data_IF_602078361606
#
_entry.id   IF_602078361606
#
_cell.length_a   1.000
_cell.length_b   1.000
_cell.length_c   1.000
_cell.angle_alpha   90.00
_cell.angle_beta   90.00
_cell.angle_gamma   90.00
#
_symmetry.space_group_name_H-M   'P 1'
#
loop_
_entity.id
_entity.type
_entity.pdbx_description
1 polymer ?
#
# COMPACT_ATOMS: atom_id res chain seq x y z
N UNK A 1 9.89 -27.96 12.68
CA UNK A 1 9.00 -26.79 12.97
C UNK A 1 9.92 -25.91 12.92
N UNK A 2 11.05 -25.70 12.67
CA UNK A 2 11.61 -24.36 12.91
C UNK A 2 11.51 -23.67 11.41
N UNK A 3 11.28 -24.69 10.41
CA UNK A 3 11.06 -23.73 8.80
C UNK A 3 9.58 -23.20 9.23
N UNK A 4 8.48 -23.86 9.99
CA UNK A 4 7.16 -23.17 9.45
C UNK A 4 7.52 -21.76 10.27
N UNK A 5 8.02 -22.04 11.47
CA UNK A 5 8.41 -20.16 12.52
C UNK A 5 9.01 -19.62 11.36
N UNK A 6 10.18 -19.47 11.01
CA UNK A 6 10.72 -18.76 9.98
C UNK A 6 10.34 -18.33 8.24
N UNK A 7 9.51 -19.39 7.93
CA UNK A 7 8.53 -18.64 6.96
C UNK A 7 7.26 -17.93 7.28
N UNK A 8 6.76 -18.04 8.87
CA UNK A 8 5.66 -17.17 9.68
C UNK A 8 6.50 -15.82 9.59
N UNK A 9 7.70 -15.64 10.38
CA UNK A 9 8.26 -14.62 10.47
C UNK A 9 8.68 -13.80 9.41
N UNK A 10 9.12 -14.49 8.16
CA UNK A 10 9.60 -13.91 7.10
C UNK A 10 7.94 -13.19 6.02
N UNK A 11 6.97 -13.86 6.33
CA UNK A 11 5.97 -13.13 5.86
C UNK A 11 5.56 -12.05 6.29
N UNK A 12 5.53 -12.10 7.92
CA UNK A 12 5.05 -11.26 8.82
C UNK A 12 6.08 -9.84 8.40
N UNK A 13 7.19 -10.34 8.60
CA UNK A 13 8.36 -8.88 7.93
C UNK A 13 7.89 -8.36 6.34
N UNK A 14 7.57 -9.49 6.04
CA UNK A 14 7.15 -8.67 4.06
C UNK A 14 5.78 -7.87 4.35
N UNK A 15 4.71 -8.72 5.02
CA UNK A 15 3.51 -7.45 5.15
C UNK A 15 3.82 -6.71 6.02
N UNK A 16 4.67 -6.51 7.08
CA UNK A 16 5.03 -4.92 7.70
C UNK A 16 5.48 -3.84 6.89
N UNK A 17 6.55 -4.47 6.09
CA UNK A 17 7.35 -3.38 5.27
C UNK A 17 6.64 -2.84 4.16
N UNK A 18 5.36 -3.70 3.77
CA UNK A 18 4.83 -3.23 2.91
C UNK A 18 3.11 -2.49 3.42
N UNK A 19 3.19 -2.66 4.97
CA UNK A 19 1.73 -2.21 5.19
C UNK A 19 1.01 -0.45 5.10
N UNK A 20 2.45 0.03 4.57
CA UNK A 20 1.84 1.42 4.56
C UNK A 20 1.21 1.30 2.87
N UNK A 21 1.94 0.63 2.01
CA UNK A 21 0.90 0.16 0.81
C UNK A 21 0.12 -0.09 0.51
N UNK A 22 0.08 -1.50 1.35
CA UNK A 22 -1.08 -2.14 1.78
C UNK A 22 -2.57 -1.04 2.27
N UNK A 23 -2.13 -0.01 3.26
CA UNK A 23 -2.94 0.82 3.78
C UNK A 23 -3.46 1.69 2.56
N UNK A 24 -2.59 2.66 1.70
CA UNK A 24 -3.05 3.48 0.81
C UNK A 24 -3.64 2.99 -0.28
N UNK A 25 -3.14 1.40 -0.77
CA UNK A 25 -4.57 0.54 -1.69
C UNK A 25 -5.64 0.40 -1.12
N UNK A 26 -5.83 0.14 -0.10
CA UNK A 26 -7.34 -0.24 0.69
C UNK A 26 -8.34 1.03 1.04
N UNK A 27 -7.37 2.03 1.41
CA UNK A 27 -8.14 3.71 1.46
C UNK A 27 -8.63 4.20 0.10
N UNK A 28 -7.36 3.89 -0.92
CA UNK A 28 -7.61 4.37 -1.86
C UNK A 28 -8.32 3.72 -2.79
N UNK A 29 -8.91 2.42 -2.51
CA UNK A 29 -9.66 1.52 -3.77
C UNK A 29 -11.07 1.79 -2.65
N UNK A 30 -11.33 2.17 -1.38
CA UNK A 30 -12.98 2.60 -0.56
C UNK A 30 -12.99 3.29 -1.44
N UNK A 31 -12.27 4.68 -1.34
CA UNK A 31 -12.88 6.11 -2.02
C UNK A 31 -12.93 6.05 -3.06
N UNK A 32 -12.14 5.55 -4.29
CA UNK A 32 -12.37 5.11 -5.65
C UNK A 32 -13.91 3.93 -5.84
N UNK A 33 -14.38 2.91 -4.91
CA UNK A 33 -15.53 2.32 -5.10
C UNK A 33 -16.21 3.04 -4.41
N UNK A 34 -16.39 4.44 -3.87
CA UNK A 34 -17.10 5.07 -3.18
C UNK A 34 -17.61 6.32 -4.44
N UNK A 35 -16.93 6.60 -5.27
CA UNK A 35 -17.21 7.05 -6.32
C UNK A 35 -17.44 6.85 -7.42
N UNK A 36 -16.88 5.81 -7.92
CA UNK A 36 -17.44 5.26 -9.11
C UNK A 36 -18.98 4.47 -9.12
N UNK A 37 -18.96 3.15 -7.86
CA UNK A 37 -20.38 2.20 -7.69
C UNK A 37 -20.04 1.26 -7.43
N UNK A 38 -20.46 0.45 -6.65
CA UNK A 38 -20.64 -0.62 -5.72
C UNK A 38 -20.07 -1.79 -6.35
N UNK A 39 -20.60 -1.76 -7.46
CA UNK A 39 -20.12 -2.57 -8.58
C UNK A 39 -18.67 -3.08 -9.12
N UNK A 40 -17.89 -2.42 -8.75
CA UNK A 40 -16.68 -2.31 -9.16
C UNK A 40 -15.94 -3.32 -8.28
N UNK A 41 -14.95 -4.12 -8.88
CA UNK A 41 -13.60 -4.88 -8.57
C UNK A 41 -12.16 -4.45 -8.16
N UNK A 42 -11.73 -5.20 -7.23
CA UNK A 42 -10.67 -4.75 -6.79
C UNK A 42 -9.64 -4.56 -8.32
N UNK A 43 -10.09 -5.89 -9.20
CA UNK A 43 -8.86 -5.87 -9.93
C UNK A 43 -9.22 -4.88 -10.91
N UNK A 44 -10.31 -4.15 -11.53
CA UNK A 44 -10.71 -3.06 -12.56
C UNK A 44 -9.92 -1.67 -11.65
N UNK A 45 -9.96 -1.44 -10.31
CA UNK A 45 -9.39 -0.41 -9.41
C UNK A 45 -7.82 0.23 -9.70
N UNK A 46 -6.98 -1.56 -9.94
CA UNK A 46 -5.41 -1.89 -10.15
C UNK A 46 -5.02 -1.53 -11.55
N UNK A 47 -6.46 -2.27 -12.30
CA UNK A 47 -6.27 -2.22 -13.70
C UNK A 47 -6.02 -0.65 -14.32
N UNK A 48 -7.08 0.48 -13.89
CA UNK A 48 -7.09 1.62 -13.98
C UNK A 48 -6.06 2.52 -13.34
N UNK A 49 -5.39 1.75 -12.27
CA UNK A 49 -4.38 2.69 -12.02
C UNK A 49 -3.11 2.29 -12.75
N UNK A 50 -2.72 1.01 -13.86
CA UNK A 50 -2.13 1.18 -14.38
C UNK A 50 -1.74 1.38 -15.72
N UNK A 51 -3.56 1.62 -16.45
CA UNK A 51 -3.70 1.89 -18.24
C UNK A 51 -3.90 3.68 -17.80
N UNK A 52 -4.18 4.15 -17.01
CA UNK A 52 -4.53 5.78 -17.15
C UNK A 52 -5.89 6.57 -16.74
N UNK A 53 -5.25 6.54 -15.21
CA UNK A 53 -5.56 7.92 -14.51
C UNK A 53 -4.84 8.71 -13.66
N UNK A 54 -3.98 9.00 -13.45
CA UNK A 54 -3.00 9.87 -12.63
C UNK A 54 -3.55 11.30 -12.30
N UNK A 55 -4.07 11.74 -12.80
CA UNK A 55 -4.99 12.84 -12.87
C UNK A 55 -6.19 13.42 -12.51
N UNK A 56 -6.70 11.74 -12.21
CA UNK A 56 -8.32 12.97 -11.71
C UNK A 56 -8.81 11.96 -10.03
N UNK A 57 -8.10 11.15 -9.87
CA UNK A 57 -8.26 10.73 -8.44
C UNK A 57 -7.82 10.99 -7.25
N UNK A 58 -6.10 11.93 -7.24
CA UNK A 58 -5.63 12.40 -6.16
C UNK A 58 -4.47 13.69 -6.66
N UNK A 59 -4.88 14.38 -6.33
CA UNK A 59 -4.06 16.01 -6.46
C UNK A 59 -2.84 15.45 -6.44
N UNK A 60 -1.66 16.13 -7.15
CA UNK A 60 -0.20 15.84 -6.30
C UNK A 60 0.73 16.04 -5.01
N UNK A 61 0.14 16.73 -4.33
CA UNK A 61 0.55 16.92 -2.81
C UNK A 61 -0.11 15.58 -2.34
N UNK A 62 -1.04 15.44 -2.64
CA UNK A 62 -1.41 13.34 -2.02
C UNK A 62 -0.80 12.29 -2.37
N UNK A 63 -0.09 12.29 -3.13
CA UNK A 63 1.07 11.34 -4.09
C UNK A 63 2.04 11.50 -3.26
N UNK A 64 2.92 12.77 -3.18
CA UNK A 64 3.92 13.35 -2.57
C UNK A 64 3.31 13.09 -1.15
N UNK A 65 2.40 13.31 -0.02
CA UNK A 65 2.17 12.69 1.18
C UNK A 65 2.04 11.36 1.47
N UNK A 66 2.16 10.22 0.55
CA UNK A 66 1.74 8.83 0.54
C UNK A 66 3.30 8.41 0.61
N UNK A 67 4.37 8.92 -0.12
CA UNK A 67 5.47 9.02 -0.59
C UNK A 67 6.38 9.01 0.58
N UNK A 68 6.05 10.66 0.98
CA UNK A 68 7.07 10.68 2.19
C UNK A 68 6.54 9.63 3.38
N UNK A 69 5.28 9.57 3.58
CA UNK A 69 4.81 8.22 4.84
C UNK A 69 5.28 6.91 4.53
N UNK A 70 5.69 6.79 2.76
CA UNK A 70 6.30 5.38 2.57
C UNK A 70 7.46 5.43 3.09
N UNK A 71 8.26 6.58 2.56
CA UNK A 71 9.89 6.52 2.93
C UNK A 71 10.37 6.60 4.76
N UNK A 72 9.34 7.45 5.03
CA UNK A 72 9.42 7.92 7.29
C UNK A 72 9.10 6.14 7.24
N UNK A 73 8.12 5.72 6.54
CA UNK A 73 8.30 4.18 7.60
C UNK A 73 9.17 2.92 7.09
N UNK A 74 9.84 2.90 6.22
CA UNK A 74 11.19 2.28 5.85
C UNK A 74 12.05 2.44 6.55
N UNK A 75 12.45 4.09 6.44
CA UNK A 75 13.67 4.59 7.45
C UNK A 75 13.45 4.30 8.84
N UNK A 76 12.16 4.41 9.62
CA UNK A 76 12.02 3.74 10.83
C UNK A 76 12.36 2.04 10.93
N UNK A 77 11.82 1.48 10.25
CA UNK A 77 11.84 0.33 10.38
C UNK A 77 13.15 -0.55 9.99
N UNK A 78 13.82 -0.11 9.13
CA UNK A 78 15.39 0.25 9.16
C UNK A 78 16.40 0.30 10.28
N UNK A 79 15.69 1.40 10.68
CA UNK A 79 16.35 2.13 12.02
C UNK A 79 16.30 1.50 13.12
N UNK A 80 15.06 0.62 13.51
CA UNK A 80 14.43 -0.32 14.61
C UNK A 80 15.14 -2.08 14.42
N UNK A 81 15.71 -1.99 13.08
CA UNK A 81 16.59 -3.43 13.05
C UNK A 81 17.96 -3.41 13.38
N UNK A 82 18.68 -2.03 13.05
CA UNK A 82 20.23 -1.75 13.42
C UNK A 82 20.43 -1.44 15.05
N UNK A 83 19.63 -1.51 15.88
CA UNK A 83 19.99 -1.01 17.15
C UNK A 83 19.09 -2.28 17.74
#
# INVERSE_FOLDING_TARGET
MEVYTAIIKFIGLVIFYTSPLIIFGVLGFIKWKRHYGKDHSILGYYFRYATGKQVTDDPWPICVTKLCVFLLWSMLVTAVRTI
#
